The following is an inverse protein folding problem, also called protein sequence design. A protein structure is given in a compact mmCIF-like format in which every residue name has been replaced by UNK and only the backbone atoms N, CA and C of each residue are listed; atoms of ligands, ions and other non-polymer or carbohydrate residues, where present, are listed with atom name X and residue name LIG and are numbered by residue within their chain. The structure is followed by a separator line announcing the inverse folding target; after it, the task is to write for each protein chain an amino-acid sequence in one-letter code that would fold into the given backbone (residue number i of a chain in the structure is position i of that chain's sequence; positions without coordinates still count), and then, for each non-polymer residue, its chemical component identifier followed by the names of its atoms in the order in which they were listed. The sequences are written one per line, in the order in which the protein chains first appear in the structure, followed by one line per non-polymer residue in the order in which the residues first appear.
data_IF_488919175594
#
_entry.id   IF_488919175594
#
_cell.length_a   1.000
_cell.length_b   1.000
_cell.length_c   1.000
_cell.angle_alpha   90.00
_cell.angle_beta   90.00
_cell.angle_gamma   90.00
#
_symmetry.space_group_name_H-M   'P 1'
#
loop_
_entity.id
_entity.type
_entity.pdbx_description
1 polymer ?
#
# COMPACT_ATOMS: atom_id res chain seq x y z
N UNK A 1 42.97 9.17 38.70
CA UNK A 1 42.44 7.95 39.13
C UNK A 1 40.66 8.83 38.84
N UNK A 2 39.83 7.41 37.83
CA UNK A 2 39.00 8.14 37.43
C UNK A 2 37.54 7.99 38.09
N UNK A 3 36.93 8.63 38.01
CA UNK A 3 34.96 9.04 38.01
C UNK A 3 34.34 8.03 37.36
N UNK A 4 33.79 7.47 38.11
CA UNK A 4 32.58 6.17 37.74
C UNK A 4 31.53 6.55 36.92
N UNK A 5 31.28 5.25 36.52
CA UNK A 5 30.17 5.53 35.54
C UNK A 5 28.84 5.10 36.90
N UNK A 6 27.47 5.91 36.75
CA UNK A 6 26.63 5.47 37.00
C UNK A 6 25.10 6.07 36.43
N UNK A 7 23.86 5.47 35.92
CA UNK A 7 22.85 6.04 35.93
C UNK A 7 22.50 6.81 35.06
N UNK A 8 21.99 6.48 33.42
CA UNK A 8 20.80 7.09 32.61
C UNK A 8 19.88 5.53 32.60
N UNK A 9 19.49 5.53 33.91
CA UNK A 9 17.80 5.34 34.34
C UNK A 9 17.07 6.08 34.26
N UNK A 10 16.68 7.34 33.72
CA UNK A 10 15.41 8.50 34.29
C UNK A 10 13.92 7.98 33.44
N UNK A 11 13.31 7.00 34.04
CA UNK A 11 11.89 7.26 33.20
C UNK A 11 11.39 8.55 32.56
N UNK A 12 10.97 8.25 31.38
CA UNK A 12 10.22 9.62 31.24
C UNK A 12 8.71 9.80 31.48
N UNK A 13 8.67 9.52 32.86
CA UNK A 13 7.01 9.13 33.18
C UNK A 13 6.51 10.89 32.22
N UNK A 14 5.20 10.29 31.67
CA UNK A 14 4.37 11.37 30.64
C UNK A 14 3.41 11.83 31.57
N UNK A 15 2.74 13.33 31.11
CA UNK A 15 2.27 14.06 32.54
C UNK A 15 1.31 13.23 33.47
N UNK A 16 1.41 13.64 34.22
CA UNK A 16 0.31 12.87 35.29
C UNK A 16 -1.22 13.70 35.05
N UNK A 17 -1.89 12.48 34.16
CA UNK A 17 -2.84 12.63 33.93
C UNK A 17 -3.76 12.31 35.38
N UNK A 18 -4.34 12.39 36.14
CA UNK A 18 -5.00 12.27 37.50
C UNK A 18 -5.61 10.59 37.68
N UNK A 19 -6.34 10.27 38.18
CA UNK A 19 -6.75 8.98 38.31
C UNK A 19 -7.69 8.66 37.62
N UNK A 20 -7.58 8.01 36.51
CA UNK A 20 -8.70 7.57 35.75
C UNK A 20 -9.17 7.59 34.52
N UNK A 21 -8.32 8.14 33.88
CA UNK A 21 -7.95 8.32 32.23
C UNK A 21 -7.37 7.21 31.68
N UNK A 22 -7.62 5.91 31.88
CA UNK A 22 -6.84 4.74 30.89
C UNK A 22 -6.95 5.33 29.06
N UNK A 23 -5.85 6.10 28.72
CA UNK A 23 -5.76 6.94 27.08
C UNK A 23 -5.37 5.05 26.42
N UNK A 24 -6.41 4.72 25.82
CA UNK A 24 -6.08 3.46 25.03
C UNK A 24 -5.40 4.44 23.77
N UNK A 25 -4.39 4.03 23.27
CA UNK A 25 -3.43 4.17 21.95
C UNK A 25 -4.47 3.70 20.88
N UNK A 26 -4.25 5.34 20.28
CA UNK A 26 -5.21 5.33 18.78
C UNK A 26 -4.65 4.03 18.20
N UNK A 27 -5.58 3.29 17.41
CA UNK A 27 -4.70 2.17 16.58
C UNK A 27 -4.08 3.32 15.29
N UNK A 28 -3.13 2.88 14.75
CA UNK A 28 -2.72 3.83 13.77
C UNK A 28 -3.22 3.13 12.35
N UNK A 29 -4.76 3.25 12.25
CA UNK A 29 -5.16 3.01 10.77
C UNK A 29 -4.87 3.02 9.37
N UNK A 30 -4.22 4.06 9.21
CA UNK A 30 -3.76 4.09 7.91
C UNK A 30 -2.32 3.26 7.63
N UNK A 31 -1.45 3.54 8.68
CA UNK A 31 0.20 2.92 9.16
C UNK A 31 -0.47 1.14 9.09
N UNK A 32 -1.15 0.79 9.38
CA UNK A 32 -1.47 -0.56 9.41
C UNK A 32 -2.35 -1.14 8.21
N UNK A 33 -2.94 0.15 7.50
CA UNK A 33 -3.63 -0.47 6.05
C UNK A 33 -2.27 -0.64 4.78
N UNK A 34 -1.12 0.65 5.28
CA UNK A 34 -0.13 0.37 4.42
C UNK A 34 0.87 -0.88 4.68
N UNK A 35 1.08 -1.23 5.85
CA UNK A 35 1.78 -2.55 5.90
C UNK A 35 0.93 -3.63 5.41
N UNK A 36 -0.19 -3.89 5.92
CA UNK A 36 -1.10 -4.99 5.63
C UNK A 36 -1.11 -5.04 3.80
N UNK A 37 -1.10 -4.15 3.02
CA UNK A 37 -1.39 -3.81 1.84
C UNK A 37 -0.18 -4.54 0.86
N UNK A 38 1.13 -4.56 1.81
CA UNK A 38 2.30 -4.83 1.60
C UNK A 38 2.29 -6.48 1.01
N UNK A 39 3.36 -7.04 -0.29
CA UNK A 39 3.09 -8.69 -0.44
C UNK A 39 4.72 -8.44 0.03
N UNK A 40 4.83 -10.04 0.30
CA UNK A 40 6.10 -10.37 0.14
C UNK A 40 6.96 -10.41 -1.10
N UNK A 41 8.13 -9.70 -1.14
CA UNK A 41 9.25 -9.58 -2.32
C UNK A 41 9.42 -11.05 -3.01
N UNK A 42 10.02 -10.95 -3.80
CA UNK A 42 10.32 -12.29 -4.46
C UNK A 42 11.34 -12.98 -3.65
N UNK A 43 11.73 -14.09 -3.65
CA UNK A 43 12.54 -14.48 -3.08
C UNK A 43 14.00 -14.07 -3.49
N UNK A 44 14.02 -14.41 -4.58
CA UNK A 44 15.42 -13.51 -5.28
C UNK A 44 16.03 -12.04 -5.58
N UNK A 45 15.10 -11.59 -4.55
CA UNK A 45 15.26 -10.48 -4.45
C UNK A 45 15.29 -9.55 -2.43
N UNK A 46 15.52 -10.76 -1.92
CA UNK A 46 15.26 -10.83 -0.31
C UNK A 46 17.05 -11.11 0.17
N UNK A 47 17.68 -11.24 -0.66
CA UNK A 47 19.18 -11.66 -0.24
C UNK A 47 19.82 -10.33 0.54
N UNK A 48 19.74 -8.85 0.21
CA UNK A 48 20.21 -7.45 0.69
C UNK A 48 19.09 -6.83 0.24
N UNK A 49 18.81 -5.86 1.36
CA UNK A 49 18.17 -4.75 1.02
C UNK A 49 18.21 -3.77 -0.44
N UNK A 50 19.11 -3.78 -0.85
CA UNK A 50 19.90 -3.31 -2.48
C UNK A 50 19.12 -3.90 -3.19
N UNK A 51 18.22 -4.82 -3.07
CA UNK A 51 17.68 -5.80 -4.39
C UNK A 51 16.48 -5.11 -4.81
N UNK A 52 15.66 -4.79 -3.67
CA UNK A 52 14.27 -4.01 -3.67
C UNK A 52 14.55 -2.22 -4.01
N UNK A 53 13.77 -2.21 -4.93
CA UNK A 53 14.08 -0.35 -5.39
C UNK A 53 12.71 0.15 -5.09
N UNK A 54 13.58 1.64 -4.10
CA UNK A 54 12.89 2.47 -4.08
C UNK A 54 11.24 2.32 -3.62
N UNK A 55 10.27 2.61 -4.71
CA UNK A 55 8.95 2.58 -4.39
C UNK A 55 8.66 0.89 -4.21
N UNK A 56 9.33 0.08 -5.28
CA UNK A 56 8.81 -1.24 -4.24
C UNK A 56 9.39 -1.74 -3.23
N UNK A 57 9.40 -0.42 -2.17
CA UNK A 57 9.37 -1.04 -0.82
C UNK A 57 8.27 -0.42 -0.33
N UNK A 58 7.46 0.31 -0.86
CA UNK A 58 6.38 0.84 -0.46
C UNK A 58 5.30 -0.09 -0.84
N UNK A 59 5.50 -1.58 -1.41
CA UNK A 59 4.63 -2.45 -1.84
C UNK A 59 4.73 -3.88 -1.51
N UNK A 60 6.42 -3.87 -1.02
CA UNK A 60 7.32 -5.43 -0.49
C UNK A 60 7.52 -5.22 0.53
N UNK A 61 7.37 -6.22 1.33
CA UNK A 61 7.57 -6.23 2.46
C UNK A 61 8.91 -7.38 2.66
N UNK A 62 10.16 -6.71 2.79
CA UNK A 62 11.42 -7.70 2.35
C UNK A 62 12.13 -7.54 3.82
N UNK A 63 13.07 -8.41 4.02
CA UNK A 63 13.86 -8.40 5.75
C UNK A 63 14.95 -9.16 4.37
N UNK A 64 16.19 -8.49 4.15
CA UNK A 64 17.43 -9.19 4.03
C UNK A 64 17.80 -10.76 4.46
N UNK A 65 18.16 -11.76 3.77
CA UNK A 65 18.63 -12.60 4.21
C UNK A 65 17.29 -13.58 4.74
N UNK A 66 15.99 -13.34 4.49
CA UNK A 66 14.80 -13.91 4.95
C UNK A 66 14.63 -14.70 3.92
N UNK A 67 14.98 -15.46 3.24
CA UNK A 67 14.52 -15.85 1.88
C UNK A 67 13.45 -16.78 1.60
N UNK A 68 13.26 -17.79 3.09
CA UNK A 68 11.92 -18.66 2.82
C UNK A 68 11.07 -17.67 3.42
N UNK A 69 9.40 -17.97 2.92
CA UNK A 69 8.45 -17.40 2.86
C UNK A 69 7.44 -17.09 4.36
N UNK A 70 8.24 -18.46 4.79
CA UNK A 70 7.48 -18.88 6.35
C UNK A 70 7.91 -17.62 7.04
N UNK A 71 9.63 -17.10 7.40
CA UNK A 71 10.26 -16.59 7.87
C UNK A 71 9.45 -15.23 7.64
N UNK A 72 9.67 -14.93 6.53
CA UNK A 72 8.94 -13.32 5.88
C UNK A 72 7.93 -13.20 6.53
N UNK A 73 6.93 -14.03 6.22
CA UNK A 73 5.66 -13.75 6.66
C UNK A 73 5.31 -13.92 8.17
N UNK A 74 6.12 -14.69 8.82
CA UNK A 74 6.21 -14.26 10.58
C UNK A 74 6.40 -13.01 10.89
N UNK A 75 8.21 -12.79 10.55
CA UNK A 75 8.37 -11.17 10.92
C UNK A 75 7.35 -10.23 10.35
N UNK A 76 6.57 -10.40 9.38
CA UNK A 76 5.77 -9.69 8.88
C UNK A 76 4.18 -9.28 9.57
N UNK A 77 4.18 -10.68 9.92
CA UNK A 77 2.51 -10.56 11.22
C UNK A 77 2.78 -10.00 12.43
N UNK A 78 3.81 -10.99 13.01
CA UNK A 78 4.20 -10.32 14.27
C UNK A 78 4.28 -8.82 14.52
N UNK A 79 5.18 -8.35 13.39
CA UNK A 79 5.55 -6.73 13.09
C UNK A 79 3.64 -5.91 13.15
N UNK A 80 2.92 -6.67 12.35
CA UNK A 80 1.58 -6.08 12.19
C UNK A 80 0.38 -6.62 13.75
N UNK A 81 1.02 -7.14 14.60
CA UNK A 81 0.55 -7.82 15.97
C UNK A 81 0.98 -6.80 16.63
N UNK A 82 2.24 -6.10 16.67
CA UNK A 82 2.66 -5.35 17.51
C UNK A 82 2.19 -4.48 17.42
N UNK A 83 1.89 -3.69 16.15
CA UNK A 83 1.20 -2.40 16.09
C UNK A 83 -0.05 -2.08 16.33
N UNK A 84 -0.74 -3.46 16.38
CA UNK A 84 -2.00 -3.58 16.50
C UNK A 84 -2.12 -3.67 18.05
N UNK A 85 -1.11 -3.95 19.01
CA UNK A 85 -1.34 -4.25 20.41
C UNK A 85 -0.59 -3.50 21.19
N UNK A 86 0.45 -2.62 20.67
CA UNK A 86 1.43 -1.73 21.16
C UNK A 86 2.28 -2.03 21.64
N UNK A 87 2.40 -2.95 21.05
CA UNK A 87 3.97 -4.04 21.87
C UNK A 87 5.03 -3.52 22.09
N UNK A 88 5.87 -3.36 22.96
CA UNK A 88 7.29 -2.95 23.59
C UNK A 88 7.79 -3.59 22.52
N UNK A 89 9.49 -2.74 21.78
CA UNK A 89 10.40 -3.37 20.78
C UNK A 89 11.12 -4.59 21.95
N UNK A 90 11.60 -4.65 22.95
CA UNK A 90 12.23 -5.51 24.04
C UNK A 90 10.83 -6.70 23.84
N UNK A 91 9.74 -6.81 24.27
CA UNK A 91 8.69 -7.68 24.31
C UNK A 91 8.64 -8.28 22.73
N UNK A 92 8.48 -7.58 21.69
CA UNK A 92 8.37 -7.96 20.53
C UNK A 92 9.57 -9.02 20.39
N UNK A 93 10.70 -8.27 20.38
CA UNK A 93 11.96 -9.29 20.11
C UNK A 93 12.14 -10.51 20.70
N UNK A 94 11.39 -10.24 22.71
CA UNK A 94 11.54 -11.85 23.43
C UNK A 94 10.49 -12.75 22.98
N UNK A 95 9.35 -11.91 22.01
CA UNK A 95 8.64 -13.37 21.60
C UNK A 95 8.64 -13.78 20.39
N UNK A 96 9.51 -13.23 19.38
CA UNK A 96 9.44 -13.43 17.95
C UNK A 96 10.97 -14.24 18.08
N UNK A 97 11.67 -14.08 18.88
CA UNK A 97 13.44 -14.36 19.03
C UNK A 97 12.89 -16.13 18.51
N UNK A 98 12.20 -16.94 19.43
CA UNK A 98 12.28 -18.07 19.60
C UNK A 98 11.56 -18.66 18.41
N UNK A 99 10.81 -18.35 17.57
CA UNK A 99 9.86 -18.93 16.53
C UNK A 99 11.35 -18.76 15.13
N UNK A 100 11.72 -17.76 15.39
CA UNK A 100 12.75 -17.95 14.26
C UNK A 100 14.25 -18.35 14.84
N UNK A 101 14.70 -18.82 16.09
CA UNK A 101 15.61 -20.11 16.09
C UNK A 101 15.13 -20.78 15.35
N UNK A 102 13.91 -21.53 16.08
CA UNK A 102 12.99 -22.79 15.53
C UNK A 102 12.75 -22.92 13.87
N UNK A 103 13.01 -21.73 13.03
CA UNK A 103 13.06 -21.78 11.91
C UNK A 103 14.20 -22.10 11.46
N UNK A 104 15.68 -21.86 11.83
CA UNK A 104 16.80 -21.80 11.44
C UNK A 104 17.26 -20.26 10.85
N UNK A 105 16.03 -19.03 11.32
CA UNK A 105 16.78 -17.82 11.32
C UNK A 105 17.45 -17.41 11.91
N UNK A 106 18.46 -17.93 13.17
CA UNK A 106 19.08 -16.92 14.05
C UNK A 106 20.60 -17.11 13.69
N UNK A 107 21.59 -16.12 13.99
CA UNK A 107 23.21 -16.42 14.40
C UNK A 107 24.16 -16.50 12.60
N UNK A 108 24.29 -16.91 12.73
CA UNK A 108 25.60 -16.98 11.57
C UNK A 108 25.26 -18.05 10.81
N UNK A 109 25.22 -18.04 9.36
CA UNK A 109 24.83 -19.55 8.65
C UNK A 109 25.61 -18.92 7.28
N UNK A 110 25.85 -20.28 6.49
CA UNK A 110 26.36 -20.20 5.09
C UNK A 110 25.24 -19.74 4.27
N UNK A 111 24.96 -19.05 3.19
CA UNK A 111 24.05 -18.45 2.18
C UNK A 111 24.74 -18.23 1.27
N UNK A 112 24.24 -18.93 -0.16
CA UNK A 112 24.25 -18.86 -1.39
C UNK A 112 23.12 -17.43 -2.10
N UNK A 113 23.92 -16.41 -2.59
CA UNK A 113 23.43 -15.60 -2.99
C UNK A 113 22.61 -15.74 -4.41
N UNK A 114 21.36 -15.65 -4.63
CA UNK A 114 20.94 -16.25 -6.41
C UNK A 114 21.39 -15.46 -6.71
N UNK A 115 21.68 -13.89 -7.05
CA UNK A 115 22.19 -13.29 -7.68
C UNK A 115 23.70 -13.20 -8.24
N UNK A 116 24.52 -13.99 -7.48
CA UNK A 116 25.97 -13.71 -7.92
C UNK A 116 26.52 -15.57 -8.17
N UNK A 117 25.78 -16.26 -7.01
CA UNK A 117 25.90 -17.26 -7.09
C UNK A 117 26.96 -17.69 -6.07
N UNK A 118 27.81 -16.80 -5.38
CA UNK A 118 28.47 -16.88 -4.42
C UNK A 118 28.05 -17.19 -2.99
N UNK A 119 28.56 -18.27 -2.03
CA UNK A 119 28.68 -18.93 -0.71
C UNK A 119 29.06 -17.45 0.17
N UNK A 120 28.34 -16.85 1.21
CA UNK A 120 28.86 -16.00 1.77
C UNK A 120 28.35 -16.60 3.38
N UNK A 121 28.94 -16.06 4.53
CA UNK A 121 29.12 -16.25 5.79
C UNK A 121 28.05 -14.63 6.04
N UNK A 122 26.76 -14.96 6.24
CA UNK A 122 25.73 -13.93 6.69
C UNK A 122 25.43 -14.29 7.93
N UNK A 123 24.65 -12.98 9.02
CA UNK A 123 24.46 -13.24 10.04
C UNK A 123 22.60 -12.93 9.52
N UNK A 124 22.23 -14.21 9.80
CA UNK A 124 20.61 -13.95 9.63
C UNK A 124 20.14 -13.16 11.18
N UNK A 125 19.12 -13.96 12.19
CA UNK A 125 18.24 -13.01 13.23
C UNK A 125 19.50 -12.80 14.26
N UNK A 126 19.15 -11.78 14.39
CA UNK A 126 19.85 -11.07 16.05
C UNK A 126 19.21 -9.85 16.55
N UNK A 127 19.21 -9.60 17.87
CA UNK A 127 18.71 -8.80 18.88
C UNK A 127 18.65 -7.13 18.03
N UNK A 128 19.95 -6.99 17.53
CA UNK A 128 20.44 -5.84 16.53
C UNK A 128 19.73 -6.04 15.53
N UNK A 129 19.47 -6.64 14.87
CA UNK A 129 18.82 -6.54 13.66
C UNK A 129 17.31 -6.61 13.74
N UNK A 130 16.83 -7.75 14.54
CA UNK A 130 15.36 -7.18 15.38
C UNK A 130 14.59 -5.87 15.28
N UNK A 131 16.00 -5.25 15.92
CA UNK A 131 15.66 -3.88 16.19
C UNK A 131 15.86 -2.61 15.13
N UNK A 132 16.81 -2.92 14.38
CA UNK A 132 16.54 -2.68 12.68
C UNK A 132 15.59 -3.03 11.42
N UNK A 133 14.87 -3.98 11.89
CA UNK A 133 13.78 -4.10 11.21
C UNK A 133 12.31 -3.86 11.80
N UNK A 134 12.41 -3.78 13.16
CA UNK A 134 11.35 -3.00 13.85
C UNK A 134 11.06 -1.58 13.34
N UNK A 135 12.52 -1.38 13.57
CA UNK A 135 12.51 0.57 13.60
C UNK A 135 12.03 0.96 12.30
N UNK A 136 12.65 0.62 11.12
CA UNK A 136 12.30 0.85 9.90
C UNK A 136 10.95 0.44 9.50
N UNK A 137 10.55 -0.69 9.60
CA UNK A 137 9.41 -0.88 9.21
C UNK A 137 8.57 -0.15 9.88
N UNK A 138 8.04 0.00 11.10
CA UNK A 138 7.15 0.73 11.63
C UNK A 138 6.89 2.19 11.30
N UNK A 139 8.20 2.77 11.15
CA UNK A 139 8.35 4.45 11.35
C UNK A 139 8.36 4.40 9.35
N UNK A 140 8.28 3.82 8.42
CA UNK A 140 8.24 3.50 7.10
C UNK A 140 6.21 3.68 7.04
N UNK A 141 6.06 3.01 7.66
CA UNK A 141 4.65 2.36 7.64
C UNK A 141 3.83 3.83 8.67
N UNK A 142 4.28 4.40 9.89
CA UNK A 142 3.45 5.52 10.17
C UNK A 142 3.77 6.85 9.38
N UNK A 143 5.05 6.81 8.42
CA UNK A 143 5.21 7.87 7.69
C UNK A 143 3.97 7.66 6.52
N UNK A 144 3.92 6.72 6.03
CA UNK A 144 2.69 6.48 4.89
C UNK A 144 1.44 6.59 5.38
N UNK A 145 1.14 6.73 6.49
CA UNK A 145 -0.49 6.86 7.53
C UNK A 145 -0.02 8.51 7.51
N UNK A 146 0.69 9.15 7.73
CA UNK A 146 1.01 10.40 8.45
C UNK A 146 0.44 10.82 6.99
N UNK A 147 1.19 10.64 5.91
CA UNK A 147 1.22 11.19 4.04
C UNK A 147 0.15 11.18 3.69
N UNK A 148 -0.87 10.33 4.00
CA UNK A 148 -2.33 9.76 3.59
C UNK A 148 -3.11 10.62 4.25
N UNK A 149 -2.96 11.07 5.77
CA UNK A 149 -3.99 12.24 6.35
C UNK A 149 -3.30 13.72 5.80
N UNK A 150 -2.11 13.99 5.13
CA UNK A 150 -1.61 15.30 4.41
C UNK A 150 -2.28 15.03 3.75
N UNK A 151 -2.64 14.84 2.52
CA UNK A 151 -2.96 14.78 1.19
C UNK A 151 -4.53 14.84 1.23
N UNK A 152 -5.05 14.19 2.27
CA UNK A 152 -6.52 14.39 2.78
C UNK A 152 -6.72 15.29 3.04
N UNK A 153 -5.80 16.56 4.35
CA UNK A 153 -6.52 17.49 4.71
C UNK A 153 -5.42 18.66 3.86
N UNK A 154 -4.53 18.74 2.80
CA UNK A 154 -4.10 19.71 2.23
C UNK A 154 -4.66 21.15 1.82
N UNK A 155 -6.04 20.42 1.52
CA UNK A 155 -6.99 22.34 1.38
C UNK A 155 -6.82 23.06 2.48
N UNK A 156 -7.21 22.23 3.61
CA UNK A 156 -6.82 23.19 5.48
C UNK A 156 -5.69 22.96 5.94
N UNK A 157 -4.73 22.71 5.11
CA UNK A 157 -3.22 22.95 5.44
C UNK A 157 -2.23 22.19 4.32
N UNK A 158 -2.21 23.60 3.37
CA UNK A 158 -1.57 23.54 2.14
C UNK A 158 -0.41 23.66 2.14
N UNK A 159 0.89 23.58 3.17
CA UNK A 159 1.75 23.57 3.70
C UNK A 159 2.65 22.41 4.41
N UNK A 160 3.70 22.13 3.97
CA UNK A 160 4.72 21.47 5.28
C UNK A 160 5.82 22.08 5.65
N UNK A 161 5.87 22.01 6.79
CA UNK A 161 7.16 22.31 7.12
C UNK A 161 8.42 21.16 7.79
N UNK A 162 9.72 21.32 7.17
CA UNK A 162 10.70 19.91 7.46
C UNK A 162 11.08 20.22 8.94
N UNK A 163 11.15 19.52 9.77
CA UNK A 163 12.23 19.35 11.15
C UNK A 163 12.65 18.22 11.25
N UNK A 164 14.33 18.74 11.72
CA UNK A 164 15.07 18.17 12.14
C UNK A 164 15.34 18.07 13.62
N UNK A 165 14.84 16.62 13.96
CA UNK A 165 14.97 16.56 15.65
C UNK A 165 16.53 16.73 15.88
N UNK A 166 16.32 17.59 17.03
CA UNK A 166 17.65 18.10 17.88
C UNK A 166 18.08 16.89 19.13
N UNK A 167 18.93 15.90 18.79
CA UNK A 167 19.00 14.34 19.33
C UNK A 167 20.81 14.55 19.05
N UNK A 168 21.52 13.72 19.95
CA UNK A 168 22.92 13.52 19.63
C UNK A 168 23.01 12.61 18.68
N UNK A 169 22.03 12.12 17.94
CA UNK A 169 22.22 10.56 16.79
C UNK A 169 21.86 11.40 15.66
N UNK A 170 21.72 12.62 15.56
CA UNK A 170 21.15 13.63 14.64
C UNK A 170 22.16 13.73 13.11
N UNK A 171 21.62 13.30 12.13
CA UNK A 171 22.47 13.66 10.76
C UNK A 171 22.52 15.06 10.44
N UNK A 172 23.90 15.14 10.36
CA UNK A 172 24.09 16.62 10.38
C UNK A 172 23.65 17.36 8.72
N UNK A 173 23.84 16.41 7.88
CA UNK A 173 23.80 15.87 6.50
C UNK A 173 22.09 16.52 6.68
N UNK A 174 21.20 16.40 7.21
CA UNK A 174 19.64 16.62 7.24
C UNK A 174 19.48 18.32 7.41
N UNK A 175 20.32 18.85 8.17
CA UNK A 175 20.54 20.09 8.46
C UNK A 175 20.20 21.27 7.25
N UNK A 176 20.27 20.78 6.45
CA UNK A 176 20.22 21.44 5.04
C UNK A 176 18.80 21.60 4.60
N UNK A 177 17.78 20.42 5.02
CA UNK A 177 16.01 20.50 4.95
C UNK A 177 15.36 21.68 6.32
N UNK A 178 16.20 21.65 7.15
CA UNK A 178 15.44 22.07 8.48
C UNK A 178 15.01 23.52 7.97
N UNK A 179 13.93 23.79 8.86
CA UNK A 179 12.82 24.81 8.64
C UNK A 179 12.86 25.32 6.71
N UNK A 180 12.66 24.01 5.92
CA UNK A 180 12.13 23.84 4.63
C UNK A 180 10.76 24.10 4.71
N UNK A 181 9.75 25.19 4.64
CA UNK A 181 8.25 24.98 4.03
C UNK A 181 8.03 25.01 2.44
N UNK A 182 7.72 24.26 2.35
CA UNK A 182 7.04 24.50 0.65
C UNK A 182 5.33 23.80 0.62
N UNK A 183 4.61 24.13 -0.58
CA UNK A 183 3.49 23.34 -0.67
C UNK A 183 3.32 22.00 -0.30
N UNK A 184 2.25 21.13 -0.27
CA UNK A 184 2.16 20.06 0.00
C UNK A 184 2.15 18.85 -1.25
N UNK A 185 1.60 20.05 -2.39
CA UNK A 185 2.06 19.33 -3.40
C UNK A 185 3.07 19.10 -4.69
N UNK A 186 4.63 20.25 -3.68
CA UNK A 186 5.60 20.12 -4.12
C UNK A 186 6.19 18.94 -4.00
N UNK A 187 7.16 18.57 -5.72
CA UNK A 187 8.05 17.90 -5.93
C UNK A 187 9.23 16.71 -4.54
N UNK A 188 9.72 18.32 -4.47
CA UNK A 188 10.71 17.76 -3.01
C UNK A 188 10.17 16.89 -2.07
N UNK A 189 8.88 16.92 -1.83
CA UNK A 189 8.49 16.37 -0.65
C UNK A 189 8.30 14.12 -1.30
N UNK A 190 8.96 14.37 -2.83
CA UNK A 190 9.19 12.85 -3.33
C UNK A 190 10.27 12.36 -2.81
N UNK A 191 11.10 13.07 -2.57
CA UNK A 191 12.43 12.81 -2.06
C UNK A 191 13.26 12.80 -0.95
N UNK A 192 12.74 14.16 -0.19
CA UNK A 192 13.17 13.94 1.27
C UNK A 192 11.72 13.89 2.45
N UNK A 193 10.88 13.20 1.97
CA UNK A 193 10.30 12.81 2.97
C UNK A 193 10.21 12.05 4.35
N UNK A 194 10.65 12.11 5.56
CA UNK A 194 11.15 11.07 6.41
C UNK A 194 10.48 9.88 6.32
N UNK A 195 11.01 8.97 6.96
CA UNK A 195 12.71 8.89 7.21
C UNK A 195 13.52 8.87 6.13
N UNK A 196 14.51 9.67 6.09
CA UNK A 196 15.53 9.99 5.07
C UNK A 196 16.53 8.86 5.39
N UNK A 197 16.42 7.73 6.30
CA UNK A 197 18.23 7.09 6.53
C UNK A 197 17.47 6.35 7.66
N UNK A 198 18.05 5.09 8.20
CA UNK A 198 17.83 4.33 9.22
C UNK A 198 17.87 5.17 10.50
N UNK A 199 17.21 4.74 11.35
CA UNK A 199 16.57 5.44 12.75
C UNK A 199 16.33 6.66 12.66
N UNK A 200 16.56 7.23 11.69
CA UNK A 200 16.08 9.11 10.97
C UNK A 200 15.24 9.51 12.21
N UNK A 201 14.69 10.59 13.20
CA UNK A 201 13.75 11.12 13.48
C UNK A 201 13.24 12.45 13.52
N UNK A 202 13.24 12.58 11.87
CA UNK A 202 12.81 14.23 11.14
C UNK A 202 11.43 13.36 11.07
N UNK A 203 10.85 14.96 11.32
CA UNK A 203 9.48 15.07 10.65
C UNK A 203 9.11 16.16 9.86
N UNK A 204 7.87 15.86 8.98
CA UNK A 204 7.21 17.18 8.29
C UNK A 204 6.01 17.69 9.41
N UNK A 205 5.81 18.55 9.23
CA UNK A 205 4.18 19.08 10.15
C UNK A 205 3.91 20.01 9.05
N UNK A 206 2.43 20.12 9.17
CA UNK A 206 0.87 20.54 8.27
C UNK A 206 1.11 22.21 8.74
N UNK A 207 1.10 22.98 7.87
CA UNK A 207 1.17 24.80 8.10
C UNK A 207 -0.24 25.11 7.08
N UNK A 208 -0.71 26.12 8.13
CA UNK A 208 -2.62 26.40 7.22
C UNK A 208 -1.98 27.58 6.51
N UNK A 209 -2.73 28.68 5.38
CA UNK A 209 -2.40 29.57 4.92
C UNK A 209 -2.60 30.63 5.83
N UNK A 210 -3.49 30.77 6.98
CA UNK A 210 -3.34 31.64 8.05
C UNK A 210 -2.28 32.07 8.76
N UNK A 211 -1.09 31.38 9.25
CA UNK A 211 -0.10 30.79 9.78
C UNK A 211 1.21 31.38 8.76
N UNK A 212 0.89 31.43 6.98
CA UNK A 212 1.75 31.87 6.29
C UNK A 212 1.59 33.28 6.30
N UNK A 213 -0.10 33.51 6.28
CA UNK A 213 -0.59 35.34 6.36
C UNK A 213 0.43 36.19 7.31
N UNK A 214 -0.01 35.46 8.45
CA UNK A 214 0.61 36.17 10.02
C UNK A 214 2.09 36.30 9.86
N UNK A 215 2.88 35.92 9.19
CA UNK A 215 4.11 35.62 9.16
C UNK A 215 4.56 34.56 10.18
N UNK A 216 4.04 33.52 11.05
CA UNK A 216 4.61 32.71 11.67
C UNK A 216 5.83 31.83 11.05
N UNK A 217 5.47 31.50 9.24
CA UNK A 217 6.41 30.58 8.66
C UNK A 217 6.71 31.06 7.23
N UNK A 218 7.42 31.30 6.64
CA UNK A 218 7.84 31.64 5.43
C UNK A 218 8.11 30.67 4.50
N UNK A 219 7.11 30.81 3.19
CA UNK A 219 7.32 29.82 2.01
C UNK A 219 8.96 29.98 1.54
N UNK A 220 9.79 28.82 1.64
CA UNK A 220 11.27 28.52 1.05
C UNK A 220 10.57 29.05 -0.63
N UNK A 221 11.58 29.57 -1.34
CA UNK A 221 12.11 29.22 -3.21
C UNK A 221 12.00 27.83 -3.29
N UNK A 222 11.80 27.76 -4.24
CA UNK A 222 12.13 26.32 -4.99
C UNK A 222 13.49 25.71 -3.84
N UNK A 223 13.20 24.46 -3.82
CA UNK A 223 14.38 24.14 -3.46
C UNK A 223 15.00 22.76 -3.94
N UNK A 224 16.17 22.86 -4.85
CA UNK A 224 16.75 22.25 -5.77
C UNK A 224 17.90 21.43 -4.82
N UNK A 225 17.46 20.29 -5.12
CA UNK A 225 18.09 18.83 -4.11
C UNK A 225 19.47 18.50 -4.89
N UNK A 226 20.78 18.65 -4.41
CA UNK A 226 21.63 18.20 -5.46
C UNK A 226 21.74 16.89 -5.11
N UNK A 227 22.14 16.59 -5.94
CA UNK A 227 22.34 14.79 -6.13
C UNK A 227 23.53 14.78 -6.40
N UNK A 228 23.48 13.32 -5.30
CA UNK A 228 24.93 12.30 -4.88
C UNK A 228 24.99 11.01 -5.38
N UNK A 229 26.04 10.72 -6.18
CA UNK A 229 26.07 9.18 -7.09
C UNK A 229 26.17 8.31 -5.39
N UNK A 230 26.17 7.45 -4.97
CA UNK A 230 26.19 5.94 -4.13
C UNK A 230 26.40 4.76 -4.69
N UNK A 231 27.60 3.99 -4.73
CA UNK A 231 27.91 3.16 -4.93
C UNK A 231 27.01 1.72 -4.67
N UNK A 232 26.02 1.50 -5.49
CA UNK A 232 25.24 0.05 -5.59
C UNK A 232 25.86 -1.28 -6.23
N UNK A 233 26.84 -1.75 -6.07
CA UNK A 233 26.94 -3.35 -6.61
C UNK A 233 26.03 -4.29 -7.34
N UNK A 234 25.08 -4.32 -6.41
CA UNK A 234 23.96 -4.72 -6.44
C UNK A 234 23.09 -4.96 -7.80
N UNK A 235 22.83 -3.68 -8.06
CA UNK A 235 21.88 -3.28 -9.23
C UNK A 235 22.63 -2.63 -10.40
N UNK A 236 23.69 -1.73 -10.07
CA UNK A 236 24.57 -1.01 -11.55
C UNK A 236 25.73 -0.82 -10.39
N UNK A 237 26.64 0.65 -11.12
CA UNK A 237 27.62 0.75 -10.43
C UNK A 237 27.50 1.90 -9.71
N UNK A 238 25.95 2.82 -9.67
CA UNK A 238 25.95 3.91 -8.15
C UNK A 238 24.47 4.03 -8.65
N UNK A 239 23.96 4.18 -7.03
CA UNK A 239 22.21 5.16 -7.13
C UNK A 239 22.31 6.57 -7.75
N UNK A 240 21.66 7.40 -7.72
CA UNK A 240 21.67 8.89 -7.80
C UNK A 240 20.34 9.19 -7.34
N UNK A 241 20.74 9.91 -5.63
CA UNK A 241 19.66 9.82 -4.41
C UNK A 241 20.00 11.71 -4.19
N UNK A 242 19.34 12.52 -3.54
CA UNK A 242 19.55 13.75 -2.69
C UNK A 242 20.72 13.91 -1.69
N UNK A 243 21.10 14.75 -1.77
CA UNK A 243 22.60 14.34 -0.84
C UNK A 243 21.70 14.41 0.82
N UNK A 244 22.56 13.99 1.48
CA UNK A 244 21.71 13.69 2.43
C UNK A 244 20.12 12.88 3.35
N UNK A 245 20.10 11.75 1.85
CA UNK A 245 19.28 10.80 2.23
C UNK A 245 19.91 9.72 1.99
N UNK A 246 19.67 8.64 2.58
CA UNK A 246 19.96 7.14 2.13
C UNK A 246 19.30 6.74 1.11
N UNK A 247 20.17 5.40 0.09
CA UNK A 247 19.47 5.57 -0.62
C UNK A 247 18.05 4.45 -0.60
N UNK A 248 17.70 3.88 0.32
CA UNK A 248 17.15 3.09 1.17
C UNK A 248 15.76 3.61 1.34
N UNK A 249 15.62 4.88 1.39
CA UNK A 249 14.74 5.79 1.71
C UNK A 249 14.40 6.76 1.14
N UNK A 250 15.13 6.93 -0.67
CA UNK A 250 15.17 7.76 -1.45
C UNK A 250 13.56 7.35 -1.99
N UNK A 251 12.80 8.03 -1.21
CA UNK A 251 11.21 8.11 -2.08
C UNK A 251 9.97 8.45 -0.74
N UNK A 252 8.95 8.92 -0.86
CA UNK A 252 8.05 8.85 0.03
C UNK A 252 7.13 7.60 0.32
N UNK A 253 7.09 7.11 1.03
CA UNK A 253 6.26 5.58 1.14
C UNK A 253 5.01 5.78 0.90
N UNK A 254 4.41 6.78 1.66
CA UNK A 254 2.90 7.63 1.53
C UNK A 254 2.49 7.57 0.38
N UNK A 255 3.50 8.51 -0.21
CA UNK A 255 2.87 9.20 -1.98
C UNK A 255 3.40 7.95 -2.86
N UNK A 256 4.16 7.16 -2.59
CA UNK A 256 4.21 5.77 -3.48
C UNK A 256 3.33 5.09 -3.13
N UNK A 257 3.19 4.41 -2.08
CA UNK A 257 2.11 3.55 -1.65
C UNK A 257 0.44 4.30 -2.24
N UNK A 258 -0.15 5.26 -2.03
CA UNK A 258 -1.50 6.27 -2.57
C UNK A 258 -0.98 5.91 -3.78
N UNK A 259 0.02 6.31 -4.86
CA UNK A 259 -0.22 6.47 -6.16
C UNK A 259 -0.81 5.41 -7.07
N UNK A 260 -2.13 6.34 -7.91
CA UNK A 260 -3.14 5.31 -8.42
C UNK A 260 -2.69 5.68 -10.01
N UNK A 261 -1.74 6.43 -10.15
CA UNK A 261 -1.18 7.22 -11.30
C UNK A 261 -0.86 5.63 -12.30
N UNK A 262 0.25 5.16 -11.83
CA UNK A 262 0.62 4.31 -12.58
C UNK A 262 -0.40 2.54 -12.75
N UNK A 263 -1.21 2.76 -11.86
CA UNK A 263 -2.10 1.76 -12.06
C UNK A 263 -3.35 1.87 -13.13
N UNK A 264 -3.96 3.35 -12.88
CA UNK A 264 -4.63 3.33 -13.78
C UNK A 264 -4.22 3.64 -15.55
N UNK A 265 -3.37 3.75 -15.71
CA UNK A 265 -2.92 3.74 -16.89
C UNK A 265 -2.33 2.39 -17.19
N UNK A 266 -2.23 1.50 -16.49
CA UNK A 266 -1.58 0.65 -17.23
C UNK A 266 -2.81 -0.16 -17.63
N UNK A 267 -4.07 -0.03 -16.69
CA UNK A 267 -5.16 -0.93 -16.84
C UNK A 267 -5.82 0.13 -18.05
N UNK A 268 -5.80 1.33 -18.68
CA UNK A 268 -6.32 2.06 -19.66
C UNK A 268 -5.19 1.79 -20.85
N UNK A 269 -3.99 1.17 -21.15
CA UNK A 269 -3.31 1.10 -21.98
C UNK A 269 -3.17 2.54 -22.66
N UNK A 270 -3.31 2.20 -24.43
CA UNK A 270 -3.53 2.92 -25.32
C UNK A 270 -4.92 3.50 -24.89
N UNK A 271 -5.77 2.81 -25.00
CA UNK A 271 -7.58 3.71 -24.73
C UNK A 271 -7.44 4.76 -23.26
N UNK A 272 -6.90 5.24 -23.53
CA UNK A 272 -7.16 6.81 -23.01
C UNK A 272 -8.19 7.54 -22.88
N UNK A 273 -9.25 7.54 -22.46
CA UNK A 273 -10.50 8.74 -22.50
C UNK A 273 -9.93 10.20 -22.38
N UNK A 274 -10.74 11.11 -23.10
CA UNK A 274 -9.73 12.39 -22.26
C UNK A 274 -10.20 13.08 -21.14
N UNK A 275 -11.07 12.15 -20.64
CA UNK A 275 -11.15 12.08 -18.96
C UNK A 275 -9.89 11.76 -18.22
N UNK A 276 -9.19 10.66 -18.83
CA UNK A 276 -8.05 10.00 -18.00
C UNK A 276 -7.79 10.44 -16.78
N UNK A 277 -7.22 11.50 -16.41
CA UNK A 277 -6.56 12.48 -15.66
C UNK A 277 -7.46 12.51 -14.62
N UNK A 278 -8.87 12.58 -15.04
CA UNK A 278 -10.07 13.33 -13.60
C UNK A 278 -10.28 11.58 -13.18
N UNK A 279 -10.24 10.38 -13.99
CA UNK A 279 -10.13 9.17 -13.43
C UNK A 279 -9.29 8.50 -12.82
N UNK A 280 -7.85 8.78 -13.17
CA UNK A 280 -6.95 9.09 -11.96
C UNK A 280 -7.33 9.57 -10.40
N UNK A 281 -7.71 11.26 -10.36
CA UNK A 281 -7.84 11.96 -9.33
C UNK A 281 -9.18 11.10 -8.80
N UNK A 282 -10.01 10.76 -9.47
CA UNK A 282 -10.93 10.13 -8.64
C UNK A 282 -10.65 8.61 -7.96
N UNK A 283 -9.97 8.06 -8.35
CA UNK A 283 -9.60 6.65 -8.11
C UNK A 283 -8.72 6.87 -7.26
N UNK A 284 -8.13 7.89 -6.67
CA UNK A 284 -7.00 8.06 -5.74
C UNK A 284 -8.29 8.83 -4.55
N UNK A 285 -8.73 9.53 -5.10
CA UNK A 285 -9.84 10.09 -3.90
C UNK A 285 -10.05 8.64 -3.17
N UNK A 286 -11.22 7.92 -3.58
CA UNK A 286 -11.93 6.91 -3.86
C UNK A 286 -11.01 6.28 -2.41
N UNK A 287 -9.88 5.59 -3.03
CA UNK A 287 -9.03 4.86 -2.34
C UNK A 287 -8.67 5.42 -0.51
N UNK A 288 -8.79 7.12 -1.14
CA UNK A 288 -7.94 7.38 0.35
C UNK A 288 -9.72 7.36 1.35
N UNK A 289 -10.38 7.51 1.15
CA UNK A 289 -11.97 7.78 1.79
C UNK A 289 -11.68 6.36 2.31
N UNK A 290 -11.60 5.31 1.66
CA UNK A 290 -11.95 3.92 1.63
C UNK A 290 -11.30 3.49 3.04
N UNK A 291 -9.65 3.99 3.03
CA UNK A 291 -8.89 3.69 3.87
C UNK A 291 -9.23 4.45 5.15
N UNK A 292 -9.56 5.79 5.42
CA UNK A 292 -10.06 6.22 6.45
C UNK A 292 -11.74 5.67 7.13
N UNK A 293 -12.68 5.66 6.19
CA UNK A 293 -13.80 5.73 6.61
C UNK A 293 -14.44 4.13 6.61
N UNK A 294 -14.13 2.89 5.91
CA UNK A 294 -14.14 1.50 5.67
C UNK A 294 -15.43 1.42 4.91
N UNK A 295 -16.01 2.36 4.29
CA UNK A 295 -17.50 1.61 3.98
C UNK A 295 -17.20 2.65 2.22
N UNK A 296 -18.15 1.98 1.18
CA UNK A 296 -18.39 2.14 -0.36
C UNK A 296 -18.48 3.44 -0.59
N UNK A 297 -17.78 3.93 -1.52
CA UNK A 297 -17.90 5.30 -2.52
C UNK A 297 -18.10 5.24 -4.07
N UNK A 298 -18.50 5.95 -4.73
CA UNK A 298 -18.28 5.84 -6.18
C UNK A 298 -19.13 7.20 -6.61
N UNK A 299 -18.67 7.47 -7.72
CA UNK A 299 -18.95 8.42 -8.54
C UNK A 299 -18.79 8.19 -10.47
N UNK A 300 -19.94 8.54 -11.01
CA UNK A 300 -19.78 8.79 -12.44
C UNK A 300 -19.07 9.74 -12.97
N UNK A 301 -18.34 9.32 -14.39
CA UNK A 301 -17.51 9.97 -15.31
C UNK A 301 -17.71 10.05 -16.79
N UNK A 302 -18.02 11.02 -17.33
CA UNK A 302 -18.00 11.50 -18.67
C UNK A 302 -16.55 11.11 -19.45
N UNK A 303 -16.73 10.94 -20.65
CA UNK A 303 -15.24 10.52 -21.43
C UNK A 303 -14.73 11.85 -21.59
N UNK A 304 -15.14 13.28 -21.04
CA UNK A 304 -14.37 14.57 -20.41
C UNK A 304 -13.58 14.48 -19.43
N UNK A 305 -14.32 13.61 -18.77
CA UNK A 305 -13.80 13.58 -17.04
C UNK A 305 -14.65 14.79 -15.97
N UNK A 306 -15.66 15.09 -16.35
CA UNK A 306 -16.34 15.72 -15.56
C UNK A 306 -17.15 14.42 -14.78
N UNK A 307 -16.87 14.81 -13.17
CA UNK A 307 -17.14 14.14 -12.09
C UNK A 307 -18.77 14.09 -11.64
N UNK A 308 -19.69 13.58 -11.38
CA UNK A 308 -21.06 13.50 -11.18
C UNK A 308 -21.84 12.59 -10.38
N UNK A 309 -22.99 12.43 -9.72
CA UNK A 309 -23.74 11.68 -9.20
C UNK A 309 -23.27 10.61 -8.22
N UNK A 310 -22.16 11.67 -7.09
CA UNK A 310 -21.65 10.62 -6.44
C UNK A 310 -22.56 9.84 -5.23
N UNK A 311 -22.62 8.50 -5.13
CA UNK A 311 -22.64 7.62 -4.32
C UNK A 311 -22.38 7.06 -3.47
N UNK A 312 -22.98 6.79 -2.16
CA UNK A 312 -22.22 6.56 -0.98
C UNK A 312 -22.89 5.04 -0.19
N UNK A 313 -22.01 4.01 0.31
CA UNK A 313 -22.66 3.39 1.33
C UNK A 313 -22.89 3.80 3.10
N UNK A 314 -23.48 3.46 3.63
CA UNK A 314 -23.75 3.50 5.13
C UNK A 314 -22.37 2.35 5.84
N UNK A 315 -22.13 3.25 7.11
CA UNK A 315 -21.60 2.83 8.27
C UNK A 315 -21.83 1.21 8.39
N UNK A 316 -23.55 1.24 8.58
CA UNK A 316 -24.24 -0.17 8.80
C UNK A 316 -24.25 -1.08 7.94
N UNK A 317 -23.94 -1.13 6.46
CA UNK A 317 -23.97 -1.66 5.19
C UNK A 317 -22.68 -1.27 4.70
N UNK A 318 -21.62 -1.31 5.07
CA UNK A 318 -20.52 -0.94 4.14
C UNK A 318 -19.80 -1.46 3.02
N UNK A 319 -20.65 -2.41 2.35
CA UNK A 319 -20.23 -2.63 1.06
C UNK A 319 -21.67 -2.67 0.22
N UNK A 320 -22.25 -1.94 0.10
CA UNK A 320 -23.51 -1.55 -0.46
C UNK A 320 -24.17 -0.62 -0.93
N UNK A 321 -23.46 0.19 -1.71
CA UNK A 321 -23.71 1.66 -2.07
C UNK A 321 -25.27 1.63 -2.09
N UNK A 322 -26.40 3.33 -1.80
CA UNK A 322 -26.98 3.53 -1.43
C UNK A 322 -27.18 4.10 -3.00
N UNK A 323 -28.86 4.95 -3.43
CA UNK A 323 -28.62 5.73 -4.31
C UNK A 323 -28.05 5.69 -5.84
N UNK A 324 -28.11 4.79 -6.33
CA UNK A 324 -27.93 4.46 -7.96
C UNK A 324 -29.52 4.62 -8.18
N UNK A 325 -29.80 5.93 -8.81
CA UNK A 325 -31.80 6.12 -9.74
C UNK A 325 -31.95 5.32 -10.16
N UNK A 326 -32.87 4.26 -10.51
CA UNK A 326 -33.30 3.40 -11.67
C UNK A 326 -33.25 4.08 -12.55
N UNK A 327 -33.43 5.06 -12.92
CA UNK A 327 -33.69 6.08 -14.32
C UNK A 327 -33.05 7.10 -14.78
N UNK A 328 -31.86 7.12 -13.94
CA UNK A 328 -30.59 7.93 -14.21
C UNK A 328 -29.82 8.11 -15.50
N UNK A 329 -30.46 8.69 -16.44
CA UNK A 329 -29.90 9.49 -17.64
C UNK A 329 -28.23 9.50 -17.47
N UNK A 330 -27.46 8.75 -18.14
CA UNK A 330 -26.28 9.32 -18.46
C UNK A 330 -25.39 9.36 -19.60
N UNK A 331 -24.82 10.30 -19.85
CA UNK A 331 -23.64 10.56 -21.13
C UNK A 331 -23.37 9.39 -21.90
N UNK A 332 -23.72 9.38 -23.38
CA UNK A 332 -23.36 8.14 -23.22
C UNK A 332 -21.74 8.04 -23.50
N UNK A 333 -21.00 6.63 -23.36
CA UNK A 333 -19.51 6.71 -22.72
C UNK A 333 -19.14 7.21 -21.60
N UNK A 334 -20.13 7.26 -20.32
CA UNK A 334 -19.95 7.45 -18.98
C UNK A 334 -19.55 5.94 -18.32
N UNK A 335 -18.74 6.08 -16.96
CA UNK A 335 -18.05 5.04 -16.51
C UNK A 335 -18.69 5.20 -15.12
N UNK A 336 -18.31 4.12 -14.67
CA UNK A 336 -18.40 4.34 -12.59
C UNK A 336 -17.16 3.47 -12.00
N UNK A 337 -16.73 4.79 -11.14
CA UNK A 337 -15.54 4.10 -10.32
C UNK A 337 -16.12 4.24 -8.77
N UNK A 338 -15.86 3.48 -8.25
CA UNK A 338 -16.15 3.09 -7.32
C UNK A 338 -15.13 1.92 -6.30
N UNK A 339 -15.00 2.52 -4.69
CA UNK A 339 -14.13 1.74 -3.65
C UNK A 339 -14.92 0.97 -3.67
N UNK A 340 -13.89 -0.69 -3.24
CA UNK A 340 -14.59 -1.48 -2.21
C UNK A 340 -13.86 -1.69 -0.99
N UNK A 341 -14.59 -2.20 0.14
CA UNK A 341 -14.24 -2.28 1.05
C UNK A 341 -13.40 -3.15 1.42
N UNK A 342 -13.20 -3.67 0.91
CA UNK A 342 -12.74 -5.20 0.88
C UNK A 342 -11.23 -5.18 -0.52
N UNK A 343 -11.00 -6.57 -0.55
CA UNK A 343 -9.55 -6.63 -1.74
C UNK A 343 -10.65 -7.28 -2.85
N UNK A 344 -11.70 -7.63 -2.47
CA UNK A 344 -12.41 -8.25 -3.53
C UNK A 344 -12.52 -7.69 -5.13
N UNK A 345 -12.21 -8.62 -5.80
CA UNK A 345 -12.93 -8.51 -7.31
C UNK A 345 -14.04 -7.31 -7.63
N UNK A 346 -14.54 -6.78 -8.60
CA UNK A 346 -16.33 -6.71 -9.33
C UNK A 346 -16.57 -8.05 -9.04
N UNK A 347 -18.08 -7.66 -8.47
CA UNK A 347 -19.24 -8.45 -7.70
C UNK A 347 -20.42 -8.31 -9.08
N UNK A 348 -21.00 -9.41 -9.01
CA UNK A 348 -22.36 -10.05 -10.42
C UNK A 348 -22.79 -8.50 -9.70
N UNK A 349 -23.30 -7.72 -9.53
CA UNK A 349 -24.21 -6.54 -8.96
C UNK A 349 -23.43 -5.60 -9.57
N UNK A 350 -21.96 -5.83 -9.70
CA UNK A 350 -21.48 -4.41 -10.75
C UNK A 350 -21.20 -4.72 -11.94
N UNK A 351 -21.10 -5.86 -12.37
CA UNK A 351 -21.34 -6.21 -13.58
C UNK A 351 -22.79 -5.94 -14.69
N UNK A 352 -23.95 -6.29 -13.60
CA UNK A 352 -25.49 -6.09 -13.44
C UNK A 352 -25.34 -4.57 -13.74
N UNK A 353 -25.15 -3.90 -12.88
CA UNK A 353 -25.53 -2.10 -12.87
C UNK A 353 -24.13 -1.55 -14.10
N UNK A 354 -22.93 -1.73 -14.76
CA UNK A 354 -22.53 -2.02 -15.78
C UNK A 354 -23.27 -1.63 -16.96
N UNK A 355 -24.46 -2.85 -17.30
CA UNK A 355 -25.09 -3.23 -18.33
C UNK A 355 -26.60 -2.38 -18.27
N UNK A 356 -27.14 -2.47 -17.19
CA UNK A 356 -28.37 -1.82 -16.97
C UNK A 356 -28.30 -0.07 -16.71
N UNK A 357 -27.26 0.64 -16.52
CA UNK A 357 -26.46 2.09 -16.69
C UNK A 357 -26.17 2.38 -18.07
N UNK A 358 -25.77 0.99 -19.16
CA UNK A 358 -25.12 1.64 -20.53
C UNK A 358 -23.82 2.04 -19.81
N UNK A 359 -23.13 1.62 -19.35
CA UNK A 359 -21.73 2.09 -19.00
C UNK A 359 -20.88 1.78 -19.80
N UNK A 360 -19.45 2.82 -20.52
CA UNK A 360 -18.28 2.31 -20.53
C UNK A 360 -17.87 1.12 -20.42
N UNK A 361 -17.47 1.36 -19.25
CA UNK A 361 -16.85 0.71 -17.58
C UNK A 361 -17.53 0.78 -16.35
N UNK A 362 -17.09 -0.41 -15.51
CA UNK A 362 -17.09 -0.01 -14.40
C UNK A 362 -15.60 -0.32 -13.54
N UNK A 363 -14.99 0.14 -12.74
CA UNK A 363 -13.37 0.13 -12.16
C UNK A 363 -13.72 0.19 -10.64
N UNK A 364 -13.59 -1.19 -10.14
CA UNK A 364 -13.20 -0.89 -8.83
C UNK A 364 -12.12 -0.23 -8.04
N UNK A 365 -11.82 0.29 -7.23
CA UNK A 365 -10.45 0.38 -6.58
C UNK A 365 -10.35 0.18 -4.66
N UNK A 366 -9.64 -0.28 -3.92
CA UNK A 366 -9.41 -1.41 -2.87
C UNK A 366 -8.53 -0.41 -1.88
N UNK A 367 -8.54 -0.88 -1.00
CA UNK A 367 -7.67 -0.04 0.15
C UNK A 367 -5.98 -0.42 -0.40
N UNK A 368 -5.62 -1.71 -0.69
CA UNK A 368 -4.74 -2.08 -1.10
C UNK A 368 -4.16 -1.52 -2.21
N UNK A 369 -4.83 -0.14 -3.07
CA UNK A 369 -4.99 -0.14 -4.54
C UNK A 369 -4.95 -1.20 -5.60
N UNK A 370 -5.58 -1.91 -5.15
CA UNK A 370 -5.72 -2.95 -6.33
C UNK A 370 -7.02 -1.96 -7.27
N UNK A 371 -6.84 -2.62 -8.47
CA UNK A 371 -7.81 -2.04 -9.69
C UNK A 371 -8.63 -3.21 -10.42
N UNK A 372 -9.67 -3.39 -10.37
CA UNK A 372 -10.43 -3.96 -11.76
C UNK A 372 -11.86 -3.78 -12.46
N UNK A 373 -11.14 -3.72 -13.62
CA UNK A 373 -11.73 -2.67 -14.01
C UNK A 373 -12.97 -3.69 -15.77
N UNK A 374 -14.14 -4.09 -15.96
CA UNK A 374 -14.90 -4.87 -16.37
C UNK A 374 -15.65 -3.82 -17.67
N UNK A 375 -15.67 -3.97 -18.98
CA UNK A 375 -16.06 -3.11 -20.00
C UNK A 375 -17.13 -4.00 -20.61
N UNK A 376 -18.49 -3.79 -20.39
CA UNK A 376 -19.32 -5.14 -21.21
C UNK A 376 -19.16 -4.80 -23.04
N UNK A 377 -18.97 -6.23 -23.20
CA UNK A 377 -18.68 -5.92 -24.95
C UNK A 377 -20.14 -6.27 -25.43
N UNK A 378 -21.11 -6.98 -24.51
CA UNK A 378 -22.17 -7.16 -24.59
C UNK A 378 -23.10 -6.73 -23.47
N UNK A 379 -24.03 -6.04 -24.14
CA UNK A 379 -25.15 -5.58 -23.26
C UNK A 379 -26.61 -5.94 -22.95
N UNK A 380 -26.18 -7.23 -22.96
CA UNK A 380 -27.47 -8.29 -22.16
C UNK A 380 -27.06 -8.54 -20.78
N UNK A 381 -28.21 -8.05 -20.23
CA UNK A 381 -28.55 -8.78 -18.89
C UNK A 381 -29.20 -10.26 -18.74
N UNK A 382 -29.71 -10.63 -19.80
CA UNK A 382 -30.03 -12.30 -19.77
C UNK A 382 -29.33 -13.05 -19.89
N UNK A 383 -27.78 -12.64 -20.93
CA UNK A 383 -26.59 -12.97 -21.08
C UNK A 383 -26.01 -13.49 -20.11
N UNK A 384 -26.13 -12.34 -19.37
CA UNK A 384 -24.64 -12.03 -18.46
C UNK A 384 -25.11 -13.06 -16.99
N UNK A 385 -26.77 -12.83 -16.34
CA UNK A 385 -26.75 -13.89 -15.37
C UNK A 385 -26.53 -15.23 -15.68
N UNK A 386 -27.46 -15.75 -17.34
CA UNK A 386 -27.41 -17.05 -17.17
C UNK A 386 -25.82 -17.47 -17.45
N UNK A 387 -24.85 -16.60 -17.66
CA UNK A 387 -23.57 -16.90 -17.75
C UNK A 387 -22.86 -17.15 -16.26
N UNK A 388 -23.16 -16.07 -15.10
CA UNK A 388 -23.06 -16.33 -14.19
C UNK A 388 -23.33 -17.56 -13.68
N UNK A 389 -24.60 -17.66 -13.84
CA UNK A 389 -24.90 -19.23 -13.28
C UNK A 389 -24.25 -20.87 -13.77
N UNK A 390 -24.33 -20.59 -15.41
CA UNK A 390 -22.99 -21.62 -15.89
C UNK A 390 -21.77 -21.50 -15.31
N UNK A 391 -20.94 -20.77 -14.90
CA UNK A 391 -19.93 -20.62 -13.88
C UNK A 391 -19.98 -21.20 -12.78
N UNK A 392 -20.95 -21.30 -12.20
CA UNK A 392 -20.95 -21.68 -10.74
C UNK A 392 -21.33 -23.10 -10.91
N UNK A 393 -22.11 -23.82 -11.79
CA UNK A 393 -22.16 -24.54 -12.05
C UNK A 393 -20.33 -26.06 -12.25
N UNK A 394 -20.14 -24.77 -13.23
CA UNK A 394 -18.48 -25.40 -13.95
C UNK A 394 -17.83 -25.30 -12.63
N UNK A 395 -17.86 -24.26 -11.68
CA UNK A 395 -16.78 -23.94 -10.43
C UNK A 395 -17.58 -25.40 -9.87
N UNK A 396 -18.77 -25.28 -9.33
CA UNK A 396 -19.16 -26.99 -8.66
C UNK A 396 -18.66 -28.06 -9.42
N UNK A 397 -18.30 -28.51 -10.59
CA UNK A 397 -17.75 -29.62 -11.20
C UNK A 397 -16.65 -29.45 -11.27
N UNK A 398 -15.78 -28.71 -11.31
CA UNK A 398 -14.02 -28.83 -11.70
C UNK A 398 -13.47 -28.18 -10.63
N UNK A 399 -13.70 -27.29 -9.79
CA UNK A 399 -13.33 -27.22 -8.52
C UNK A 399 -13.48 -27.86 -7.34
N UNK A 400 -12.53 -28.94 -7.11
CA UNK A 400 -11.88 -30.06 -5.94
C UNK A 400 -11.44 -28.91 -4.67
N UNK A 401 -12.41 -29.48 -3.75
CA UNK A 401 -12.10 -29.05 -2.51
C UNK A 401 -10.51 -28.74 -2.32
N UNK A 402 -9.87 -30.15 -2.41
CA UNK A 402 -8.09 -29.33 -2.41
C UNK A 402 -7.59 -28.28 -2.99
N UNK A 403 -8.38 -27.45 -3.70
CA UNK A 403 -8.09 -26.37 -4.99
C UNK A 403 -7.99 -25.24 -3.86
N UNK A 404 -8.72 -25.22 -2.73
CA UNK A 404 -9.22 -24.01 -1.57
C UNK A 404 -8.48 -24.38 -0.21
N UNK A 405 -7.71 -25.60 -0.05
CA UNK A 405 -7.17 -25.74 1.21
C UNK A 405 -6.44 -25.02 1.44
N UNK A 406 -6.37 -24.86 3.08
CA UNK A 406 -5.20 -23.31 3.79
C UNK A 406 -5.79 -22.08 3.24
N UNK A 407 -6.96 -21.97 1.67
CA UNK A 407 -7.15 -20.31 2.22
C UNK A 407 -7.76 -19.93 3.11
N UNK A 408 -8.28 -18.62 3.26
CA UNK A 408 -9.07 -18.20 4.44
C UNK A 408 -10.18 -17.81 3.61
N UNK A 409 -11.73 -17.46 4.08
CA UNK A 409 -12.58 -16.86 3.80
C UNK A 409 -12.37 -16.00 2.57
N UNK A 410 -11.69 -14.93 2.75
CA UNK A 410 -11.36 -13.44 1.74
C UNK A 410 -10.65 -13.91 0.93
N UNK A 411 -9.67 -14.99 0.57
CA UNK A 411 -8.49 -15.08 -0.33
C UNK A 411 -9.65 -15.85 -1.40
N UNK A 412 -10.33 -17.66 -0.38
CA UNK A 412 -11.30 -17.68 -1.48
C UNK A 412 -12.59 -16.74 -2.02
N UNK A 413 -13.11 -15.65 -1.26
CA UNK A 413 -13.93 -15.00 -2.34
C UNK A 413 -12.67 -14.25 -3.72
N UNK A 414 -12.34 -14.01 -3.30
CA UNK A 414 -11.26 -13.12 -4.35
C UNK A 414 -10.73 -13.80 -5.35
N UNK A 415 -9.78 -15.05 -4.66
CA UNK A 415 -9.87 -16.01 -6.14
C UNK A 415 -11.41 -16.62 -6.85
N UNK A 416 -12.40 -16.96 -6.25
CA UNK A 416 -13.47 -17.30 -6.77
C UNK A 416 -14.36 -16.06 -7.92
N UNK A 417 -14.22 -14.75 -7.06
CA UNK A 417 -14.24 -13.22 -8.16
C UNK A 417 -13.81 -12.87 -9.16
N UNK A 418 -12.17 -12.99 -9.16
CA UNK A 418 -11.51 -13.32 -10.00
C UNK A 418 -11.50 -13.67 -11.22
N UNK A 419 -11.71 -15.59 -10.53
CA UNK A 419 -11.54 -16.40 -11.51
C UNK A 419 -13.06 -16.10 -12.28
N UNK A 420 -14.42 -15.25 -12.39
CA UNK A 420 -15.81 -15.31 -12.86
C UNK A 420 -15.46 -14.28 -13.39
N UNK A 421 -14.55 -12.96 -13.65
CA UNK A 421 -14.45 -12.34 -14.35
C UNK A 421 -13.57 -12.89 -15.68
N UNK A 422 -12.19 -13.18 -14.96
CA UNK A 422 -11.93 -14.18 -16.61
C UNK A 422 -12.86 -15.07 -17.68
N UNK A 423 -13.39 -15.70 -16.60
CA UNK A 423 -14.57 -16.76 -18.16
C UNK A 423 -15.58 -15.85 -18.25
N UNK A 424 -15.53 -14.55 -17.72
CA UNK A 424 -16.64 -13.63 -18.56
C UNK A 424 -15.75 -13.05 -20.03
N UNK A 425 -14.77 -12.74 -19.55
CA UNK A 425 -13.91 -12.26 -20.70
C UNK A 425 -13.92 -13.14 -21.88
N UNK A 426 -13.63 -14.18 -21.37
CA UNK A 426 -13.16 -15.25 -22.02
C UNK A 426 -14.70 -15.65 -22.93
N UNK A 427 -15.71 -15.54 -22.79
CA UNK A 427 -17.03 -15.78 -23.58
C UNK A 427 -17.29 -14.53 -24.07
N UNK A 428 -16.30 -13.64 -24.34
CA UNK A 428 -16.67 -12.43 -24.81
C UNK A 428 -17.96 -11.54 -24.49
N UNK A 429 -17.81 -11.43 -23.35
CA UNK A 429 -19.06 -10.77 -22.70
C UNK A 429 -18.84 -9.67 -22.00
N UNK A 430 -17.75 -9.74 -21.35
CA UNK A 430 -16.88 -8.53 -21.02
C UNK A 430 -15.46 -8.02 -21.69
N UNK A 431 -14.72 -7.22 -21.45
CA UNK A 431 -13.17 -7.52 -21.49
C UNK A 431 -12.82 -6.70 -20.04
N UNK A 432 -11.98 -7.69 -19.11
CA UNK A 432 -11.77 -7.74 -17.96
C UNK A 432 -10.12 -6.93 -17.67
N UNK A 433 -9.94 -5.81 -17.48
CA UNK A 433 -8.49 -5.94 -16.80
C UNK A 433 -8.58 -5.59 -15.62
N UNK A 434 -7.12 -5.34 -14.61
CA UNK A 434 -6.31 -6.06 -13.58
C UNK A 434 -5.33 -5.33 -13.20
N UNK A 435 -5.16 -4.63 -12.44
CA UNK A 435 -3.89 -4.42 -11.76
C UNK A 435 -3.82 -4.31 -10.36
N UNK A 436 -3.15 -5.67 -9.40
CA UNK A 436 -3.07 -6.21 -8.42
C UNK A 436 -1.90 -5.54 -7.74
N UNK A 437 -1.53 -5.72 -6.41
CA UNK A 437 -0.32 -6.08 -6.10
C UNK A 437 -0.33 -6.26 -4.59
N UNK A 438 0.76 -6.56 -3.67
CA UNK A 438 1.06 -7.30 -2.36
C UNK A 438 0.06 -9.10 -2.46
N UNK A 439 -0.90 -9.33 -1.30
CA UNK A 439 -0.81 -10.27 -0.78
C UNK A 439 -1.92 -10.88 -1.91
N UNK A 440 -2.92 -10.15 -3.12
CA UNK A 440 -3.48 -10.51 -3.81
C UNK A 440 -2.81 -11.05 -4.89
N UNK A 441 -1.79 -10.26 -5.51
CA UNK A 441 -0.91 -10.58 -6.16
C UNK A 441 -0.32 -12.21 -6.38
N UNK A 442 0.34 -12.10 -5.07
CA UNK A 442 0.82 -13.70 -4.91
C UNK A 442 -0.52 -14.19 -4.65
N UNK A 443 -1.89 -14.27 -4.16
CA UNK A 443 -2.46 -15.30 -4.29
C UNK A 443 -2.66 -15.83 -5.68
N UNK A 444 -2.78 -14.59 -6.49
CA UNK A 444 -3.45 -15.05 -7.95
C UNK A 444 -2.12 -15.63 -8.55
N UNK A 445 -0.45 -15.58 -8.82
CA UNK A 445 0.63 -16.33 -8.92
C UNK A 445 0.58 -17.50 -8.14
N UNK A 446 0.05 -17.95 -7.30
CA UNK A 446 0.20 -19.24 -6.48
C UNK A 446 -0.96 -20.30 -6.64
N UNK A 447 -1.93 -19.67 -7.62
CA UNK A 447 -2.97 -20.52 -8.30
C UNK A 447 -2.94 -19.70 -9.42
N UNK A 448 -2.22 -19.50 -10.12
CA UNK A 448 -1.84 -19.37 -11.44
C UNK A 448 -2.23 -20.56 -12.28
N UNK A 449 -2.09 -22.10 -11.96
CA UNK A 449 -2.19 -22.87 -12.19
C UNK A 449 -3.78 -23.10 -12.43
N UNK A 450 -4.11 -23.36 -11.59
CA UNK A 450 -6.18 -23.06 -10.79
C UNK A 450 -6.55 -22.00 -11.56
N UNK A 451 -6.43 -20.75 -12.05
CA UNK A 451 -6.54 -19.50 -12.64
C UNK A 451 -6.49 -20.41 -14.18
N UNK A 452 -5.31 -20.96 -15.18
CA UNK A 452 -5.23 -21.86 -15.82
C UNK A 452 -6.11 -22.65 -16.45
N UNK A 453 -6.18 -23.98 -15.36
CA UNK A 453 -7.51 -24.58 -15.75
C UNK A 453 -8.85 -24.19 -16.04
N UNK A 454 -9.53 -22.85 -14.93
CA UNK A 454 -10.14 -21.67 -15.59
C UNK A 454 -10.71 -21.03 -17.09
N UNK A 455 -9.45 -21.07 -17.30
CA UNK A 455 -8.66 -20.75 -18.44
C UNK A 455 -9.34 -21.56 -19.84
N UNK A 456 -9.03 -22.83 -19.29
CA UNK A 456 -8.90 -24.10 -20.78
C UNK A 456 -10.37 -24.68 -20.39
N UNK A 457 -11.37 -24.48 -20.02
CA UNK A 457 -12.63 -25.69 -19.35
C UNK A 457 -13.42 -25.62 -20.65
N UNK A 458 -12.92 -24.93 -21.65
CA UNK A 458 -13.53 -25.16 -23.30
C UNK A 458 -12.34 -25.42 -24.54
N UNK A 459 -11.81 -26.97 -24.16
CA UNK A 459 -11.24 -27.86 -24.84
C UNK A 459 -12.61 -29.15 -25.18
#
# INVERSE_FOLDING_TARGET
MPASAAAWGSEMEGPDVGPGVGLKPLLPEEALAYFRSKGLAPPDDRFDYRDVWQQEHARSFVVAKAMQDDVLTTIRDSLTAAMVDGTLLEDWKASLKPTLQEAGWWGDSLIEDPRTGEIETVRLGSDRRLRVISDTNMRSALAAGRWARIDRTKRAFPYLGYRQIDRPTKREEHKRFDGLVRPVDDPVWAQIYPPNGWFCKCAVFQITQGQIDRGEFTVSPPFDLDEVAVPNPRRGPEDVVPDGVDPAFDGNPGRDWLDMERRMDRIAGDDRPAGHQARIGLAAQLRQNILFEGFERGAFLTPEGRIFAPVQATKARPSRLRGLPPELELPPGSSFIHSHPSERPLSPQDLASAIDYQLADVTAVTPAGNVYQARPRLRDRVLLDRSLTDFLTEISAGWSVPYLDGLGDLEREVLIQHARLRWLDRQGIIAYSYDVSGWVHRLFADRAALLEVLDDVHR
#
